data_IF_009881385560
#
_entry.id   IF_009881385560
#
_cell.length_a   1.000
_cell.length_b   1.000
_cell.length_c   1.000
_cell.angle_alpha   90.00
_cell.angle_beta   90.00
_cell.angle_gamma   90.00
#
_symmetry.space_group_name_H-M   'P 1'
#
loop_
_entity.id
_entity.type
_entity.pdbx_description
1 polymer ?
#
# COMPACT_ATOMS: atom_id res chain seq x y z
N UNK A 1 5.61 10.34 -2.89
CA UNK A 1 6.44 9.94 -3.45
C UNK A 1 7.41 9.98 -4.53
N UNK A 2 8.41 10.10 -4.70
CA UNK A 2 8.90 10.28 -5.83
C UNK A 2 8.41 9.27 -6.59
N UNK A 3 8.16 9.51 -8.06
CA UNK A 3 7.76 8.46 -8.78
C UNK A 3 9.13 7.16 -9.61
N UNK A 4 10.15 7.85 -9.22
CA UNK A 4 11.54 7.25 -9.22
C UNK A 4 11.70 6.13 -7.67
N UNK A 5 11.21 6.20 -6.44
CA UNK A 5 11.20 5.50 -5.53
C UNK A 5 10.84 4.11 -5.64
N UNK A 6 11.31 3.18 -5.95
CA UNK A 6 10.85 1.85 -6.58
C UNK A 6 10.65 1.54 -4.54
N UNK A 7 10.83 1.97 -3.62
CA UNK A 7 10.31 1.38 -1.97
C UNK A 7 10.16 2.39 -1.04
N UNK A 8 9.60 2.32 -0.22
CA UNK A 8 9.46 3.27 0.78
C UNK A 8 8.87 2.91 2.09
N UNK A 9 9.58 2.23 2.99
CA UNK A 9 9.53 2.09 4.30
C UNK A 9 9.15 2.53 5.33
N UNK A 10 7.77 2.20 5.94
CA UNK A 10 7.52 3.35 7.06
C UNK A 10 6.89 2.05 8.01
N UNK A 11 7.44 2.67 9.42
CA UNK A 11 7.19 2.52 10.92
C UNK A 11 5.56 2.46 11.30
N UNK A 12 4.93 1.98 11.87
CA UNK A 12 3.79 2.28 12.78
C UNK A 12 4.69 1.78 14.29
N UNK A 13 5.02 2.40 14.65
CA UNK A 13 5.60 2.22 15.75
C UNK A 13 4.91 1.99 17.65
N UNK A 14 3.58 1.82 17.38
CA UNK A 14 2.70 1.43 18.26
C UNK A 14 2.33 -0.11 18.01
N UNK A 15 2.61 -1.09 17.66
CA UNK A 15 2.53 -2.61 16.89
C UNK A 15 3.50 -2.84 16.66
N UNK A 16 4.74 -2.43 16.62
CA UNK A 16 5.92 -2.89 16.01
C UNK A 16 6.17 -3.41 14.68
N UNK A 17 5.03 -3.09 13.76
CA UNK A 17 4.90 -3.70 12.33
C UNK A 17 5.59 -2.86 11.47
N UNK A 18 6.25 -2.98 10.76
CA UNK A 18 7.17 -2.69 9.45
C UNK A 18 5.87 -2.51 8.16
N UNK A 19 5.57 -1.50 7.54
CA UNK A 19 4.81 -1.50 6.75
C UNK A 19 5.80 -0.88 4.99
N UNK A 20 5.28 -1.33 4.33
CA UNK A 20 5.81 -1.00 3.20
C UNK A 20 4.91 -0.81 2.10
N UNK A 21 5.40 0.35 0.87
CA UNK A 21 4.69 1.07 -0.27
C UNK A 21 6.06 1.04 -1.03
N UNK A 22 5.70 -0.54 -2.01
CA UNK A 22 6.68 -0.25 -3.47
C UNK A 22 5.73 0.27 -4.35
N UNK A 23 6.39 1.44 -5.52
CA UNK A 23 6.00 1.31 -6.61
C UNK A 23 6.49 0.95 -7.41
N UNK A 24 5.90 0.69 -8.48
CA UNK A 24 6.78 -0.62 -9.97
C UNK A 24 6.41 0.11 -10.96
N UNK A 25 7.45 1.06 -11.70
CA UNK A 25 6.82 2.11 -12.93
C UNK A 25 7.24 0.89 -13.96
N UNK A 26 5.82 1.44 -15.03
CA UNK A 26 5.93 0.30 -15.95
C UNK A 26 5.58 1.12 -17.67
N UNK A 27 5.22 0.65 -18.41
CA UNK A 27 5.23 1.33 -19.60
C UNK A 27 3.57 1.72 -19.42
N UNK A 28 2.55 1.00 -18.85
CA UNK A 28 1.32 1.51 -18.68
C UNK A 28 1.26 2.44 -17.64
N UNK A 29 1.79 2.71 -16.57
CA UNK A 29 1.78 3.65 -15.67
C UNK A 29 2.69 3.07 -14.18
N UNK A 30 2.22 3.63 -12.98
CA UNK A 30 2.48 3.06 -11.87
C UNK A 30 2.09 1.98 -10.71
N UNK A 31 2.34 1.10 -10.71
CA UNK A 31 1.76 0.18 -9.71
C UNK A 31 2.26 0.61 -8.07
N UNK A 32 1.56 0.70 -7.50
CA UNK A 32 1.63 0.91 -6.00
C UNK A 32 0.81 -0.07 -5.27
N UNK A 33 1.90 -1.31 -4.20
CA UNK A 33 1.23 -2.12 -3.00
C UNK A 33 1.25 -1.69 -1.74
N UNK A 34 0.84 -1.87 -0.64
CA UNK A 34 0.75 -1.59 0.47
C UNK A 34 0.92 -3.15 1.21
N UNK A 35 2.08 -3.34 2.02
CA UNK A 35 2.26 -4.68 2.30
C UNK A 35 2.88 -4.23 4.09
N UNK A 36 2.58 -5.51 4.75
CA UNK A 36 3.38 -5.52 6.03
C UNK A 36 4.45 -6.90 6.08
N UNK A 37 5.50 -5.95 6.75
CA UNK A 37 6.66 -7.37 6.67
C UNK A 37 6.55 -7.09 8.27
N UNK A 38 5.56 -8.70 8.11
CA UNK A 38 5.28 -9.14 9.44
C UNK A 38 6.30 -10.87 9.43
N UNK A 39 6.70 -11.37 10.98
CA UNK A 39 6.46 -12.84 10.76
C UNK A 39 5.15 -13.48 10.56
N UNK A 40 5.13 -14.83 10.23
CA UNK A 40 3.68 -15.42 10.00
C UNK A 40 2.87 -16.26 10.86
N UNK A 41 3.09 -14.95 12.12
CA UNK A 41 2.41 -14.95 13.36
C UNK A 41 0.99 -14.81 13.73
N UNK A 42 -0.14 -14.82 13.95
CA UNK A 42 -0.97 -14.71 13.97
C UNK A 42 -1.16 -13.04 14.76
N UNK A 43 -0.30 -12.74 15.79
CA UNK A 43 -0.57 -11.51 16.38
C UNK A 43 -0.34 -10.82 15.26
N UNK A 44 0.11 -10.18 13.75
CA UNK A 44 0.03 -9.58 12.95
C UNK A 44 -1.58 -9.43 12.87
N UNK A 45 -2.63 -8.99 13.30
CA UNK A 45 -3.63 -8.42 13.40
C UNK A 45 -4.12 -8.11 11.79
N UNK A 46 -5.79 -8.24 11.45
CA UNK A 46 -5.90 -7.66 10.21
C UNK A 46 -5.53 -6.35 9.77
N UNK A 47 -5.27 -5.93 9.17
CA UNK A 47 -5.36 -4.16 8.66
C UNK A 47 -6.41 -4.44 7.20
N UNK A 48 -6.69 -2.64 7.01
CA UNK A 48 -7.69 -2.86 5.65
C UNK A 48 -6.64 -0.92 5.45
N UNK A 49 -6.50 -1.02 4.41
CA UNK A 49 -5.68 0.28 4.31
C UNK A 49 -6.62 1.15 2.87
N UNK A 50 -6.14 2.01 2.59
CA UNK A 50 -6.53 2.71 1.71
C UNK A 50 -5.45 3.85 1.12
N UNK A 51 -5.50 4.01 -0.79
CA UNK A 51 -4.33 4.77 -1.26
C UNK A 51 -5.14 5.96 -1.75
N UNK A 52 -4.94 7.08 -1.90
CA UNK A 52 -5.38 8.49 -1.90
C UNK A 52 -4.42 9.26 -2.98
N UNK A 53 -4.81 9.63 -3.95
CA UNK A 53 -3.52 10.68 -4.81
C UNK A 53 -4.93 11.65 -5.38
N UNK A 54 -4.12 12.73 -5.48
CA UNK A 54 -5.07 13.94 -6.33
C UNK A 54 -4.15 14.23 -7.60
N UNK A 55 -5.29 14.65 -8.24
CA UNK A 55 -4.51 15.06 -10.08
C UNK A 55 -5.67 15.85 -10.32
N UNK A 56 -5.14 16.93 -10.79
CA UNK A 56 -6.18 18.10 -11.22
C UNK A 56 -7.19 18.43 -10.56
N UNK A 57 -6.78 18.37 -8.66
CA UNK A 57 -7.61 18.58 -7.94
C UNK A 57 -8.97 17.88 -7.51
N UNK A 58 -9.36 16.46 -8.54
CA UNK A 58 -9.40 15.43 -7.79
C UNK A 58 -8.57 14.32 -7.16
N UNK A 59 -9.38 13.93 -6.24
CA UNK A 59 -9.02 13.04 -5.61
C UNK A 59 -9.36 11.53 -5.99
N UNK A 60 -9.03 10.63 -6.07
CA UNK A 60 -9.04 9.07 -6.60
C UNK A 60 -8.72 8.34 -5.71
N UNK A 61 -9.60 6.90 -4.44
CA UNK A 61 -8.86 6.46 -4.39
C UNK A 61 -9.30 5.33 -3.94
N UNK A 62 -8.09 4.23 -4.11
CA UNK A 62 -8.32 2.84 -3.72
C UNK A 62 -8.34 2.04 -2.52
N UNK A 63 -9.12 1.50 -2.47
CA UNK A 63 -9.24 0.59 -0.87
C UNK A 63 -9.06 -1.12 -0.91
N UNK A 64 -8.33 -1.37 0.11
CA UNK A 64 -8.31 -2.93 -0.18
C UNK A 64 -8.92 -3.24 1.50
N UNK A 65 -9.79 -4.37 2.00
CA UNK A 65 -10.25 -4.87 2.95
C UNK A 65 -8.71 -5.52 3.32
N UNK A 66 -7.89 -5.92 2.67
CA UNK A 66 -7.06 -6.46 3.60
C UNK A 66 -5.57 -6.45 2.89
N UNK A 67 -4.57 -6.25 3.82
CA UNK A 67 -3.38 -5.66 3.58
C UNK A 67 -2.17 -7.05 3.40
N UNK A 68 -1.77 -7.05 2.59
CA UNK A 68 -1.21 -8.65 2.56
C UNK A 68 0.19 -8.49 3.51
N UNK A 69 0.61 -9.37 4.02
CA UNK A 69 1.80 -9.62 4.57
C UNK A 69 2.92 -10.64 4.09
N UNK A 70 3.95 -10.16 4.64
CA UNK A 70 4.93 -10.51 3.58
C UNK A 70 6.16 -10.75 4.83
N UNK A 71 7.00 -12.15 4.42
CA UNK A 71 8.82 -11.97 5.24
C UNK A 71 9.38 -11.47 4.77
N UNK A 72 9.18 -10.76 3.17
CA UNK A 72 10.57 -10.29 2.70
C UNK A 72 9.62 -9.67 1.53
N UNK A 73 10.29 -8.42 0.69
CA UNK A 73 9.77 -7.26 0.18
C UNK A 73 10.34 -8.15 -1.21
N UNK A 74 9.56 -8.23 -2.50
CA UNK A 74 9.66 -8.46 -3.74
C UNK A 74 9.81 -7.42 -4.63
N UNK A 75 10.54 -7.38 -5.65
CA UNK A 75 10.73 -6.45 -7.16
C UNK A 75 10.36 -6.57 -8.03
N UNK A 76 9.54 -8.24 -7.72
CA UNK A 76 8.56 -8.46 -9.00
C UNK A 76 6.89 -7.43 -9.41
N UNK A 77 6.28 -7.34 -10.30
CA UNK A 77 5.25 -6.65 -10.18
C UNK A 77 4.10 -6.87 -9.58
N UNK A 78 3.43 -6.75 -8.57
CA UNK A 78 1.95 -7.26 -8.18
C UNK A 78 1.32 -7.37 -9.34
N UNK A 79 0.75 -8.98 -8.83
CA UNK A 79 -0.54 -9.66 -9.34
C UNK A 79 -2.02 -9.08 -8.97
N UNK A 80 -1.70 -8.84 -7.59
CA UNK A 80 -3.07 -8.76 -6.88
C UNK A 80 -2.79 -7.43 -5.38
N UNK A 81 -3.90 -6.92 -5.12
CA UNK A 81 -3.69 -6.05 -4.16
C UNK A 81 -2.71 -4.86 -4.18
N UNK A 82 -3.07 -4.31 -5.65
CA UNK A 82 -2.19 -3.13 -6.13
C UNK A 82 -3.40 -2.02 -7.04
N UNK A 83 -2.34 -1.03 -6.78
CA UNK A 83 -3.52 0.20 -7.29
C UNK A 83 -2.40 0.23 -8.78
N UNK A 84 -3.40 1.01 -10.35
CA UNK A 84 -2.34 1.15 -10.99
C UNK A 84 -2.92 2.83 -11.29
N UNK A 85 -1.83 3.70 -11.52
CA UNK A 85 -1.97 4.76 -11.85
C UNK A 85 -1.77 4.83 -13.16
N UNK A 86 -2.45 5.24 -14.05
CA UNK A 86 -2.53 5.60 -15.64
C UNK A 86 -1.17 6.62 -15.84
N UNK A 87 -0.48 6.07 -16.69
CA UNK A 87 0.47 7.46 -17.36
C UNK A 87 -0.29 9.05 -17.20
N UNK A 88 -1.58 8.79 -17.91
CA UNK A 88 -1.95 10.07 -18.39
C UNK A 88 -2.79 10.73 -16.84
N UNK A 89 -2.23 10.42 -15.69
CA UNK A 89 -2.78 10.60 -14.08
C UNK A 89 -1.13 11.27 -13.83
N UNK A 90 0.13 10.75 -14.46
CA UNK A 90 1.15 11.31 -14.04
C UNK A 90 1.46 12.74 -14.65
N UNK A 91 1.84 13.98 -13.68
CA UNK A 91 2.25 14.96 -14.08
C UNK A 91 3.74 15.49 -13.26
N UNK A 92 4.27 14.94 -14.11
CA UNK A 92 5.98 15.27 -13.33
C UNK A 92 6.83 14.30 -12.82
N UNK A 93 7.47 14.47 -11.89
CA UNK A 93 8.66 13.52 -11.10
C UNK A 93 7.96 12.57 -10.24
N UNK A 94 6.80 13.62 -9.25
CA UNK A 94 6.33 13.08 -8.37
C UNK A 94 4.83 13.44 -7.87
N UNK A 95 4.58 12.29 -7.40
CA UNK A 95 3.16 12.24 -7.06
C UNK A 95 3.05 12.69 -5.57
N UNK A 96 2.35 13.07 -4.74
CA UNK A 96 1.49 12.95 -3.77
C UNK A 96 0.12 12.18 -3.40
N UNK A 97 0.22 11.11 -2.23
CA UNK A 97 0.01 9.64 -2.36
C UNK A 97 -0.51 10.14 -0.73
N UNK A 98 -1.39 9.83 -0.35
CA UNK A 98 -1.73 9.56 0.86
C UNK A 98 -2.25 8.05 0.86
N UNK A 99 -1.29 7.24 2.54
CA UNK A 99 -1.67 5.93 2.88
C UNK A 99 -2.45 5.60 4.07
N UNK A 100 -3.43 5.17 3.87
CA UNK A 100 -4.27 5.08 5.33
C UNK A 100 -4.50 3.55 5.58
N UNK A 101 -3.65 3.43 6.93
CA UNK A 101 -4.02 1.57 7.28
C UNK A 101 -4.66 1.54 8.86
N UNK A 102 -5.63 0.72 8.92
CA UNK A 102 -6.09 0.68 9.71
C UNK A 102 -6.38 -0.93 10.44
N UNK A 103 -6.11 -1.00 11.12
CA UNK A 103 -6.35 -2.31 12.24
C UNK A 103 -7.78 -2.53 12.24
N UNK A 104 -8.07 -3.95 11.58
CA UNK A 104 -9.48 -4.37 12.10
C UNK A 104 -9.94 -5.48 13.35
N UNK A 105 -11.08 -4.67 13.96
CA UNK A 105 -11.29 -5.40 15.36
C UNK A 105 -11.12 -7.03 14.58
N UNK A 106 -10.69 -7.51 15.47
CA UNK A 106 -11.38 -8.82 15.67
C UNK A 106 -12.90 -8.93 15.83
N UNK A 107 -13.69 -9.83 14.90
CA UNK A 107 -15.02 -10.08 15.30
C UNK A 107 -15.11 -11.44 16.12
N UNK A 108 -15.21 -11.04 17.27
CA UNK A 108 -16.05 -11.60 18.58
C UNK A 108 -16.86 -12.91 18.13
N UNK A 109 -16.82 -14.40 17.20
CA UNK A 109 -17.27 -15.18 17.28
C UNK A 109 -18.16 -15.80 18.44
N UNK A 110 -19.32 -15.30 18.84
CA UNK A 110 -20.16 -15.77 19.89
C UNK A 110 -20.46 -16.80 19.57
N UNK A 111 -20.18 -17.77 20.11
CA UNK A 111 -21.06 -19.08 20.23
C UNK A 111 -21.89 -19.12 21.47
#
# INVERSE_FOLDING_TARGET
MNISDNLVIGTLYKERLLFTVQSFRKSNGVYVTVSCIAPSSPKAGKFSYCITYTVHGLSITYKSPELKKIQRVSFHTPTENYMLIRNSSLHGESLEMRICIKKEKEMKRTI
#
